data_IF_759015540897
#
_entry.id   IF_759015540897
#
_cell.length_a   1.000
_cell.length_b   1.000
_cell.length_c   1.000
_cell.angle_alpha   90.00
_cell.angle_beta   90.00
_cell.angle_gamma   90.00
#
_symmetry.space_group_name_H-M   'P 1'
#
loop_
_entity.id
_entity.type
_entity.pdbx_description
1 polymer ?
#
# COMPACT_ATOMS: atom_id res chain seq x y z
N UNK A 1 -21.38 -27.83 4.47
CA UNK A 1 -20.10 -28.55 4.47
C UNK A 1 -19.57 -28.92 3.27
N UNK A 2 -18.75 -27.98 3.04
CA UNK A 2 -17.69 -28.50 1.69
C UNK A 2 -16.15 -28.47 2.18
N UNK A 3 -15.40 -29.18 3.13
CA UNK A 3 -13.69 -29.05 3.15
C UNK A 3 -13.20 -28.70 1.79
N UNK A 4 -13.55 -27.52 1.06
CA UNK A 4 -12.61 -27.67 -0.18
C UNK A 4 -11.28 -27.95 0.26
N UNK A 5 -10.60 -29.05 0.22
CA UNK A 5 -9.22 -29.32 0.01
C UNK A 5 -8.40 -28.74 -0.51
N UNK A 6 -8.16 -27.54 -0.80
CA UNK A 6 -7.50 -26.48 -1.25
C UNK A 6 -5.77 -26.95 -1.21
N UNK A 7 -6.07 -28.12 -2.08
CA UNK A 7 -4.28 -28.50 -2.27
C UNK A 7 -3.29 -27.32 -2.36
N UNK A 8 -2.78 -26.38 -1.27
CA UNK A 8 -2.09 -25.20 -1.31
C UNK A 8 -0.44 -25.56 -2.01
N UNK A 9 0.19 -24.88 -3.28
CA UNK A 9 0.87 -26.10 -3.88
C UNK A 9 2.16 -25.65 -3.35
N UNK A 10 3.39 -25.99 -3.49
CA UNK A 10 4.81 -26.08 -2.84
C UNK A 10 5.60 -24.66 -2.60
N UNK A 11 6.03 -24.43 -1.28
CA UNK A 11 6.64 -23.34 -0.90
C UNK A 11 6.95 -23.11 0.59
N UNK A 12 6.72 -23.89 1.42
CA UNK A 12 6.84 -23.38 2.89
C UNK A 12 8.05 -24.39 3.32
N UNK A 13 9.09 -22.94 4.18
CA UNK A 13 10.08 -23.84 4.45
C UNK A 13 9.99 -24.25 5.84
N UNK A 14 10.45 -25.41 6.17
CA UNK A 14 10.06 -25.64 8.13
C UNK A 14 11.26 -25.30 8.89
N UNK A 15 10.81 -24.83 10.02
CA UNK A 15 11.59 -24.33 10.97
C UNK A 15 11.45 -25.23 12.25
N UNK A 16 11.98 -25.50 13.22
CA UNK A 16 12.00 -26.18 14.33
C UNK A 16 11.49 -25.27 15.54
N UNK A 17 10.43 -25.66 16.57
CA UNK A 17 10.33 -24.92 17.63
C UNK A 17 11.29 -24.28 18.26
N UNK A 18 12.81 -24.81 18.69
CA UNK A 18 13.77 -24.56 19.14
C UNK A 18 14.50 -23.41 18.49
N UNK A 19 14.72 -23.64 17.04
CA UNK A 19 15.29 -22.62 15.91
C UNK A 19 14.48 -21.40 16.07
N UNK A 20 12.96 -21.30 16.34
CA UNK A 20 12.18 -20.07 16.27
C UNK A 20 12.41 -19.52 17.09
N UNK A 21 12.53 -20.09 18.94
CA UNK A 21 13.08 -19.83 19.95
C UNK A 21 14.41 -19.27 19.80
N UNK A 22 15.28 -19.20 19.29
CA UNK A 22 16.44 -18.68 19.14
C UNK A 22 16.20 -17.25 18.70
N UNK A 23 15.72 -17.35 17.20
CA UNK A 23 15.57 -16.05 16.51
C UNK A 23 14.79 -14.94 17.59
N UNK A 24 13.65 -15.59 17.87
CA UNK A 24 12.40 -14.78 18.57
C UNK A 24 13.25 -14.16 19.99
N UNK A 25 14.17 -14.86 20.70
CA UNK A 25 15.06 -13.90 21.65
C UNK A 25 15.97 -12.95 20.69
N UNK A 26 16.76 -13.53 20.06
CA UNK A 26 17.28 -12.37 19.40
C UNK A 26 16.88 -11.19 19.00
N UNK A 27 15.44 -11.46 18.47
CA UNK A 27 14.57 -10.33 17.52
C UNK A 27 14.21 -10.20 18.66
N UNK A 28 14.23 -10.04 19.92
CA UNK A 28 13.32 -9.56 21.00
C UNK A 28 11.71 -9.25 20.74
N UNK A 29 11.48 -10.02 19.63
CA UNK A 29 9.92 -10.76 19.99
C UNK A 29 9.27 -11.09 20.98
N UNK A 30 7.98 -10.95 20.96
CA UNK A 30 7.33 -11.12 22.07
C UNK A 30 6.47 -12.24 22.31
N UNK A 31 6.07 -12.64 21.13
CA UNK A 31 5.85 -13.94 20.70
C UNK A 31 6.21 -15.15 21.16
N UNK A 32 5.62 -16.28 21.95
CA UNK A 32 6.44 -17.71 22.09
C UNK A 32 5.40 -18.51 20.91
N UNK A 33 5.86 -19.37 20.65
CA UNK A 33 5.10 -21.29 20.26
C UNK A 33 5.65 -21.93 21.04
N UNK A 34 4.52 -22.66 21.59
CA UNK A 34 4.50 -23.88 22.35
C UNK A 34 3.62 -24.51 21.40
N UNK A 35 3.67 -26.08 20.29
CA UNK A 35 3.19 -26.79 20.19
C UNK A 35 3.02 -27.99 20.89
N UNK A 36 1.34 -28.12 20.83
CA UNK A 36 1.09 -29.16 21.63
C UNK A 36 1.33 -31.05 21.10
N UNK A 37 0.87 -30.99 20.10
CA UNK A 37 1.16 -32.08 19.20
C UNK A 37 1.96 -31.80 17.98
N UNK A 38 2.40 -32.74 17.78
CA UNK A 38 3.67 -32.90 16.37
C UNK A 38 2.96 -32.63 15.03
N UNK A 39 1.15 -33.04 15.14
CA UNK A 39 0.76 -32.45 13.41
C UNK A 39 0.01 -31.13 13.42
N UNK A 40 0.83 -30.30 14.90
CA UNK A 40 0.07 -28.55 14.77
C UNK A 40 1.54 -27.94 14.48
N UNK A 41 1.47 -26.84 13.74
CA UNK A 41 2.29 -25.61 13.08
C UNK A 41 1.76 -24.33 13.07
N UNK A 42 2.78 -23.46 13.44
CA UNK A 42 2.10 -22.28 13.19
C UNK A 42 2.94 -21.18 11.44
N UNK A 43 2.22 -21.00 10.80
CA UNK A 43 2.38 -20.21 9.52
C UNK A 43 2.68 -18.80 9.46
N UNK A 44 3.90 -18.40 9.31
CA UNK A 44 4.25 -17.44 9.75
C UNK A 44 4.06 -17.04 7.82
N UNK A 45 3.48 -15.37 6.95
CA UNK A 45 3.17 -14.77 6.46
C UNK A 45 4.04 -13.78 5.83
N UNK A 46 3.63 -13.32 4.68
CA UNK A 46 4.81 -12.13 4.28
C UNK A 46 3.70 -11.15 4.21
N UNK A 47 3.73 -9.65 4.72
CA UNK A 47 3.14 -8.57 4.68
C UNK A 47 2.64 -8.33 2.87
N UNK A 48 3.07 -8.48 2.15
CA UNK A 48 2.72 -7.95 0.77
C UNK A 48 2.07 -8.70 0.33
N UNK A 49 2.32 -10.28 0.25
CA UNK A 49 1.53 -11.37 0.03
C UNK A 49 0.00 -10.82 0.71
N UNK A 50 -1.30 -10.83 -0.32
CA UNK A 50 -2.83 -10.84 0.38
C UNK A 50 -3.79 -12.44 1.18
N UNK A 51 -2.66 -13.65 0.95
CA UNK A 51 -2.77 -13.95 2.25
C UNK A 51 -3.16 -13.93 3.34
N UNK A 52 -4.45 -13.82 3.85
CA UNK A 52 -4.96 -13.94 5.13
C UNK A 52 -4.78 -14.77 6.44
N UNK A 53 -5.10 -14.52 7.65
CA UNK A 53 -5.37 -15.78 8.78
C UNK A 53 -6.11 -16.40 8.26
N UNK A 54 -7.65 -15.98 7.49
CA UNK A 54 -8.54 -16.85 7.16
C UNK A 54 -7.87 -17.53 5.96
N UNK A 55 -6.78 -17.62 5.03
CA UNK A 55 -6.39 -18.98 4.26
C UNK A 55 -5.78 -19.65 5.21
N UNK A 56 -5.31 -19.70 6.66
CA UNK A 56 -4.90 -20.49 7.00
C UNK A 56 -4.97 -20.79 8.39
N UNK A 57 -5.39 -20.14 9.00
CA UNK A 57 -5.87 -20.46 10.23
C UNK A 57 -6.77 -21.57 10.60
N UNK A 58 -6.30 -22.57 11.86
CA UNK A 58 -7.88 -23.53 11.55
C UNK A 58 -7.90 -24.48 10.39
N UNK A 59 -7.18 -24.65 9.30
CA UNK A 59 -7.01 -25.39 8.37
C UNK A 59 -5.82 -26.36 8.06
N UNK A 60 -5.99 -27.15 7.73
CA UNK A 60 -4.84 -28.26 7.55
C UNK A 60 -4.11 -27.79 6.16
N UNK A 61 -2.77 -27.91 6.68
CA UNK A 61 -1.69 -27.91 5.26
C UNK A 61 -1.20 -28.80 5.06
N UNK A 62 -0.45 -29.16 3.91
CA UNK A 62 0.18 -30.63 3.64
C UNK A 62 2.03 -30.01 2.60
N UNK A 63 2.82 -30.62 3.76
CA UNK A 63 3.87 -30.28 3.19
C UNK A 63 4.23 -31.27 2.50
N UNK A 64 4.67 -31.52 1.18
CA UNK A 64 5.12 -32.31 0.25
C UNK A 64 6.70 -32.27 0.03
N UNK A 65 7.38 -33.47 0.77
CA UNK A 65 8.43 -33.70 0.46
C UNK A 65 8.77 -34.78 0.05
N UNK A 66 9.98 -35.07 -0.69
CA UNK A 66 10.56 -35.56 -2.07
C UNK A 66 10.12 -36.86 -2.13
N UNK A 67 9.20 -38.02 -0.84
CA UNK A 67 8.21 -39.31 -1.17
C UNK A 67 6.99 -38.72 -0.09
N UNK A 68 7.21 -37.96 1.12
CA UNK A 68 6.12 -37.83 2.16
C UNK A 68 4.79 -36.77 2.19
N UNK A 69 3.69 -36.72 2.34
CA UNK A 69 3.13 -35.73 2.55
C UNK A 69 2.86 -35.67 4.26
N UNK A 70 3.04 -34.24 4.19
CA UNK A 70 3.07 -33.92 6.14
C UNK A 70 1.96 -32.82 6.31
N UNK A 71 0.87 -34.05 6.80
CA UNK A 71 -0.65 -32.95 6.96
C UNK A 71 -0.04 -32.15 8.42
N UNK A 72 -0.09 -31.04 8.19
CA UNK A 72 -0.33 -30.49 10.01
C UNK A 72 -1.46 -29.25 9.98
N UNK A 73 -1.75 -29.07 10.88
CA UNK A 73 -3.00 -28.86 11.73
C UNK A 73 -2.45 -27.22 11.82
N UNK A 74 -2.98 -26.00 11.32
CA UNK A 74 -2.26 -24.70 11.23
C UNK A 74 -3.20 -23.85 12.61
N UNK A 75 -2.23 -24.05 13.91
CA UNK A 75 -2.89 -22.87 15.01
C UNK A 75 -2.70 -21.74 15.72
N UNK A 76 -1.68 -21.38 14.30
CA UNK A 76 -1.61 -19.88 14.79
C UNK A 76 -0.92 -19.64 13.34
N UNK A 77 -1.02 -18.07 12.85
CA UNK A 77 -0.91 -17.36 11.83
C UNK A 77 -0.27 -16.61 12.39
N UNK A 78 0.71 -15.88 12.01
CA UNK A 78 1.39 -14.23 11.96
C UNK A 78 2.18 -13.50 10.76
N UNK A 79 1.91 -12.35 10.90
CA UNK A 79 1.70 -11.46 9.49
C UNK A 79 2.74 -11.05 9.81
N UNK A 80 4.12 -11.43 9.73
CA UNK A 80 5.19 -11.37 9.89
C UNK A 80 6.69 -12.29 9.51
N UNK A 81 7.15 -11.67 8.33
CA UNK A 81 8.20 -12.68 8.28
C UNK A 81 9.58 -13.31 8.98
N UNK A 82 9.85 -13.99 9.20
CA UNK A 82 11.11 -14.83 10.42
C UNK A 82 12.38 -14.43 9.65
N UNK A 83 12.62 -14.35 8.54
CA UNK A 83 14.01 -14.15 8.38
C UNK A 83 13.76 -12.73 7.43
N UNK A 84 14.76 -11.60 6.77
CA UNK A 84 14.43 -10.75 5.96
C UNK A 84 13.95 -10.88 4.55
N UNK A 85 12.89 -10.37 4.57
CA UNK A 85 11.67 -10.58 2.98
C UNK A 85 12.46 -10.83 1.64
N UNK A 86 12.11 -12.05 1.49
CA UNK A 86 12.21 -12.31 -0.25
C UNK A 86 13.22 -13.45 -0.14
N UNK A 87 13.69 -13.96 1.34
CA UNK A 87 14.72 -14.89 1.22
C UNK A 87 13.99 -15.89 1.83
N UNK A 88 12.60 -15.66 2.11
CA UNK A 88 11.61 -17.61 2.46
C UNK A 88 10.61 -16.95 2.26
N UNK A 89 9.89 -17.89 1.46
CA UNK A 89 8.47 -17.72 0.57
C UNK A 89 7.09 -17.61 2.01
N UNK A 90 7.27 -19.01 2.96
CA UNK A 90 6.16 -19.07 3.42
C UNK A 90 7.31 -19.89 4.84
N UNK A 91 7.21 -19.57 5.79
CA UNK A 91 7.81 -20.33 7.19
C UNK A 91 7.01 -21.09 8.05
N UNK A 92 7.08 -22.23 8.68
CA UNK A 92 6.12 -23.20 9.46
C UNK A 92 6.72 -23.25 10.12
N UNK A 93 6.55 -23.15 11.85
CA UNK A 93 6.97 -23.79 13.04
C UNK A 93 6.62 -24.86 12.94
N UNK A 94 7.87 -26.27 13.30
CA UNK A 94 7.01 -27.51 13.54
C UNK A 94 7.79 -27.85 14.96
N UNK A 95 7.37 -28.80 15.51
CA UNK A 95 7.94 -29.64 16.82
C UNK A 95 9.38 -30.02 16.39
N UNK A 96 10.11 -29.92 17.38
CA UNK A 96 11.89 -30.08 16.52
C UNK A 96 11.93 -31.98 16.17
N UNK A 97 10.92 -33.11 16.74
CA UNK A 97 10.63 -34.49 16.52
C UNK A 97 10.37 -34.22 14.49
N UNK A 98 9.49 -33.23 14.09
CA UNK A 98 9.21 -33.21 13.20
C UNK A 98 10.27 -33.25 12.04
N UNK A 99 10.66 -31.58 12.88
CA UNK A 99 11.49 -31.08 11.78
C UNK A 99 12.77 -32.01 11.36
N UNK A 100 13.96 -32.82 12.86
CA UNK A 100 14.41 -33.76 12.64
C UNK A 100 14.13 -35.03 11.78
N UNK A 101 12.46 -35.23 11.47
CA UNK A 101 12.30 -36.65 10.80
C UNK A 101 12.57 -36.20 9.38
N UNK A 102 11.38 -34.78 9.00
CA UNK A 102 11.84 -34.58 7.52
C UNK A 102 12.98 -33.71 6.96
N UNK A 103 13.79 -32.89 7.63
CA UNK A 103 14.77 -32.16 7.58
C UNK A 103 16.15 -33.03 7.47
N UNK A 104 16.60 -33.78 6.05
CA UNK A 104 17.81 -34.03 6.14
C UNK A 104 18.76 -33.43 5.21
N UNK A 105 20.05 -33.43 5.03
CA UNK A 105 21.22 -33.22 4.60
C UNK A 105 20.51 -32.75 2.54
N UNK A 106 20.07 -33.54 2.66
CA UNK A 106 19.67 -33.12 0.92
C UNK A 106 18.56 -32.35 1.17
N UNK A 107 17.81 -31.68 2.05
CA UNK A 107 16.71 -30.21 1.62
C UNK A 107 16.75 -29.47 2.77
N UNK A 108 18.17 -29.40 3.41
CA UNK A 108 18.45 -28.12 3.75
C UNK A 108 18.54 -26.83 3.31
N UNK A 109 18.13 -25.61 3.59
CA UNK A 109 18.10 -24.50 3.51
C UNK A 109 18.34 -23.68 4.76
N UNK A 110 19.89 -22.91 4.82
CA UNK A 110 20.73 -22.59 5.22
C UNK A 110 20.81 -20.98 5.36
N UNK A 111 20.05 -20.26 6.43
CA UNK A 111 20.25 -19.16 6.60
C UNK A 111 20.81 -18.59 7.78
N UNK A 112 21.85 -17.30 7.30
CA UNK A 112 22.72 -16.98 8.60
C UNK A 112 21.83 -15.72 8.95
N UNK A 113 21.70 -15.01 10.02
CA UNK A 113 21.47 -13.87 10.36
C UNK A 113 22.15 -13.36 11.74
N UNK A 114 22.60 -11.71 11.05
CA UNK A 114 23.25 -11.23 11.60
C UNK A 114 22.50 -9.54 12.38
N UNK A 115 22.38 -9.29 13.65
CA UNK A 115 21.77 -8.57 14.03
C UNK A 115 23.31 -7.00 14.08
N UNK A 116 22.81 -6.51 13.42
CA UNK A 116 23.79 -4.95 13.47
C UNK A 116 22.97 -3.64 14.33
N UNK A 117 23.74 -3.11 15.05
CA UNK A 117 22.85 -1.51 15.68
C UNK A 117 23.12 -0.85 14.78
N UNK A 118 21.63 0.27 14.77
CA UNK A 118 21.76 1.62 14.26
C UNK A 118 21.39 0.66 12.67
N UNK A 119 20.44 -0.26 12.05
CA UNK A 119 19.95 -1.10 11.17
C UNK A 119 19.66 0.36 10.06
N UNK A 120 19.54 1.37 9.93
CA UNK A 120 18.93 2.47 9.26
C UNK A 120 19.86 3.23 8.69
N UNK A 121 21.27 3.64 9.23
CA UNK A 121 22.43 3.85 9.11
C UNK A 121 23.59 3.15 8.77
N UNK A 122 23.33 1.89 8.30
CA UNK A 122 24.38 0.84 7.95
C UNK A 122 24.53 0.59 6.39
N UNK A 123 24.39 1.91 5.38
CA UNK A 123 24.78 1.98 4.37
C UNK A 123 25.93 1.53 3.49
N UNK A 124 26.85 1.99 4.35
CA UNK A 124 28.13 1.83 4.25
C UNK A 124 28.98 0.25 4.28
N UNK A 125 28.29 -0.80 5.68
CA UNK A 125 28.31 -1.60 5.84
C UNK A 125 27.59 -3.02 4.69
N UNK A 126 26.46 -2.25 4.72
CA UNK A 126 25.80 -2.55 3.75
C UNK A 126 26.33 -3.06 2.55
N UNK A 127 27.00 -2.16 1.46
CA UNK A 127 27.60 -1.77 0.38
C UNK A 127 29.12 -2.84 0.22
N UNK A 128 29.69 -2.49 1.95
CA UNK A 128 31.21 -3.61 1.87
C UNK A 128 30.19 -5.15 1.78
N UNK A 129 29.42 -5.29 2.16
CA UNK A 129 29.07 -6.64 2.58
C UNK A 129 28.66 -7.00 1.19
N UNK A 130 27.91 -6.46 0.77
CA UNK A 130 27.45 -6.98 -1.07
C UNK A 130 28.59 -6.66 -1.94
N UNK A 131 29.46 -6.13 -1.79
CA UNK A 131 30.90 -5.93 -2.78
C UNK A 131 31.51 -7.60 -2.69
N UNK A 132 32.00 -7.81 -1.41
CA UNK A 132 32.64 -8.72 -0.61
C UNK A 132 31.25 -10.63 -1.28
N UNK A 133 30.12 -10.45 -1.01
CA UNK A 133 29.63 -11.37 -0.89
C UNK A 133 29.65 -11.47 -2.70
N UNK A 134 28.60 -10.57 -3.52
CA UNK A 134 29.01 -10.50 -4.72
C UNK A 134 30.23 -10.85 -5.53
N UNK A 135 31.41 -10.19 -5.12
CA UNK A 135 32.47 -10.69 -5.33
C UNK A 135 32.88 -12.51 -5.52
N UNK A 136 32.56 -13.29 -3.85
CA UNK A 136 32.57 -14.60 -3.73
C UNK A 136 31.78 -15.26 -4.70
N UNK A 137 30.28 -14.74 -4.78
CA UNK A 137 29.36 -15.33 -5.76
C UNK A 137 30.02 -15.60 -7.21
N UNK A 138 30.42 -15.02 -8.01
CA UNK A 138 31.14 -15.18 -9.39
C UNK A 138 32.04 -16.32 -9.42
N UNK A 139 32.73 -16.10 -8.07
CA UNK A 139 33.64 -17.29 -8.41
C UNK A 139 33.68 -19.09 -7.70
N UNK A 140 32.04 -18.98 -6.98
CA UNK A 140 32.11 -20.08 -6.41
C UNK A 140 30.68 -20.80 -7.30
N UNK A 141 30.22 -20.30 -8.11
CA UNK A 141 29.50 -20.75 -8.76
C UNK A 141 27.93 -21.07 -7.86
N UNK A 142 28.07 -20.29 -6.66
CA UNK A 142 26.90 -20.82 -5.59
C UNK A 142 26.19 -19.38 -5.23
N UNK A 143 24.62 -19.44 -5.47
CA UNK A 143 23.80 -18.37 -5.44
C UNK A 143 23.34 -18.06 -4.01
N UNK A 144 24.20 -17.73 -2.90
CA UNK A 144 23.97 -17.11 -1.74
C UNK A 144 23.20 -15.33 -2.55
N UNK A 145 22.17 -15.83 -1.97
CA UNK A 145 21.08 -14.79 -1.03
C UNK A 145 21.37 -13.80 -0.33
N UNK A 146 21.81 -12.81 -0.40
CA UNK A 146 21.89 -11.47 0.70
C UNK A 146 21.10 -10.68 0.58
N UNK A 147 20.56 -10.69 2.08
CA UNK A 147 19.45 -9.13 1.91
C UNK A 147 19.49 -8.68 3.09
N UNK A 148 19.96 -7.27 3.63
CA UNK A 148 20.35 -6.34 4.50
C UNK A 148 18.87 -6.07 5.22
N UNK A 149 18.94 -5.23 6.24
CA UNK A 149 17.79 -4.37 6.92
C UNK A 149 17.71 -3.21 6.05
N UNK A 150 19.20 -2.67 5.69
CA UNK A 150 19.37 -1.04 4.97
C UNK A 150 18.66 -1.04 3.61
N UNK A 151 19.43 -1.89 3.15
CA UNK A 151 18.35 -2.29 1.40
C UNK A 151 17.05 -2.25 1.24
N UNK A 152 16.81 -3.35 2.07
CA UNK A 152 15.33 -3.66 2.01
C UNK A 152 14.31 -2.05 2.45
N UNK A 153 14.92 -1.49 3.78
CA UNK A 153 14.38 0.00 3.93
C UNK A 153 14.57 0.69 2.75
N UNK A 154 15.48 1.05 2.55
CA UNK A 154 15.78 2.19 1.11
C UNK A 154 15.34 1.78 0.13
N UNK A 155 14.76 0.10 -0.76
CA UNK A 155 14.20 0.40 -1.22
C UNK A 155 12.88 0.88 -1.18
N UNK A 156 12.31 0.45 -0.02
CA UNK A 156 10.76 0.69 0.12
C UNK A 156 10.71 1.82 0.43
N UNK A 157 11.57 3.20 0.92
CA UNK A 157 11.27 4.48 0.73
C UNK A 157 11.33 4.61 -0.79
N UNK A 158 12.31 4.18 -1.77
CA UNK A 158 12.35 4.58 -2.76
C UNK A 158 11.05 4.11 -3.85
N UNK A 159 10.54 2.69 -3.23
CA UNK A 159 9.23 2.58 -4.05
C UNK A 159 8.07 3.33 -3.28
N UNK A 160 7.91 3.23 -2.48
CA UNK A 160 6.88 4.52 -1.91
C UNK A 160 6.78 6.18 -2.22
N UNK A 161 8.18 6.57 -2.29
CA UNK A 161 8.23 7.65 -2.56
C UNK A 161 8.29 7.75 -4.01
N UNK A 162 7.90 6.91 -4.65
CA UNK A 162 7.74 7.08 -6.58
C UNK A 162 6.42 6.85 -6.39
N UNK A 163 5.08 6.21 -5.68
CA UNK A 163 4.15 5.68 -5.33
C UNK A 163 3.31 7.03 -5.30
N UNK A 164 4.16 8.15 -3.99
CA UNK A 164 3.56 8.76 -3.54
C UNK A 164 3.80 10.61 -4.68
N UNK A 165 5.04 10.17 -5.01
CA UNK A 165 5.08 11.73 -6.78
C UNK A 165 4.23 10.87 -7.46
N UNK A 166 4.28 10.03 -8.07
CA UNK A 166 3.04 9.57 -9.32
C UNK A 166 1.92 10.03 -8.94
N UNK A 167 1.26 9.47 -7.52
CA UNK A 167 -0.03 10.08 -7.28
C UNK A 167 0.18 11.44 -6.91
N UNK A 168 0.93 12.57 -6.65
CA UNK A 168 0.54 13.69 -6.13
C UNK A 168 0.81 14.38 -7.63
N UNK A 169 1.43 13.94 -8.52
CA UNK A 169 1.51 14.28 -9.85
C UNK A 169 0.18 14.56 -10.36
N UNK A 170 -0.28 12.99 -10.35
CA UNK A 170 -1.15 12.82 -12.00
C UNK A 170 -2.03 13.43 -11.19
N UNK A 171 -2.34 13.52 -10.08
CA UNK A 171 -3.50 14.07 -9.07
C UNK A 171 -3.93 15.70 -9.44
N UNK A 172 -2.77 16.51 -9.71
CA UNK A 172 -2.53 17.77 -9.50
C UNK A 172 -2.92 17.86 -11.31
N UNK A 173 -1.93 17.18 -12.10
CA UNK A 173 -2.73 16.78 -13.78
C UNK A 173 -4.01 16.77 -14.03
N UNK A 174 -4.64 16.05 -13.44
CA UNK A 174 -6.37 15.86 -13.57
C UNK A 174 -6.75 16.82 -13.19
N UNK A 175 -6.47 17.25 -11.64
CA UNK A 175 -7.10 18.92 -11.15
C UNK A 175 -6.92 19.72 -11.81
N UNK A 176 -5.85 20.13 -12.33
CA UNK A 176 -5.37 21.59 -13.48
C UNK A 176 -6.17 20.99 -14.84
N UNK A 177 -6.21 19.82 -15.29
CA UNK A 177 -7.40 19.68 -16.05
C UNK A 177 -8.56 19.69 -16.36
N UNK A 178 -8.90 19.19 -15.00
CA UNK A 178 -10.47 19.32 -14.88
C UNK A 178 -11.17 20.72 -14.90
N UNK A 179 -10.17 21.44 -13.89
CA UNK A 179 -10.60 22.97 -13.66
C UNK A 179 -10.37 23.43 -14.60
N UNK A 180 -9.19 23.59 -15.50
CA UNK A 180 -9.45 24.49 -16.63
C UNK A 180 -10.39 24.20 -17.97
N UNK A 181 -11.12 22.87 -17.95
CA UNK A 181 -11.88 22.47 -18.72
C UNK A 181 -13.24 23.10 -18.30
N UNK A 182 -13.59 22.88 -16.96
CA UNK A 182 -14.58 23.90 -16.26
C UNK A 182 -14.63 25.10 -16.63
N UNK A 183 -13.49 25.54 -16.31
CA UNK A 183 -13.04 27.22 -16.38
C UNK A 183 -13.55 27.52 -18.18
N UNK A 184 -12.61 26.89 -19.05
CA UNK A 184 -13.26 27.53 -20.18
C UNK A 184 -14.67 27.17 -20.94
N UNK A 185 -15.56 26.10 -20.60
CA UNK A 185 -16.65 26.04 -20.64
C UNK A 185 -17.44 27.08 -19.70
N UNK A 186 -17.32 27.39 -18.80
CA UNK A 186 -18.09 28.29 -18.11
C UNK A 186 -17.79 30.31 -18.93
N UNK A 187 -16.50 30.09 -19.31
CA UNK A 187 -16.00 31.23 -20.02
C UNK A 187 -16.57 31.23 -21.87
N UNK A 188 -16.83 30.02 -22.00
CA UNK A 188 -18.31 30.01 -23.38
C UNK A 188 -19.18 30.67 -23.16
N UNK A 189 -19.80 30.10 -21.89
CA UNK A 189 -21.52 30.23 -21.39
C UNK A 189 -21.56 31.43 -21.47
N UNK A 190 -20.58 32.35 -20.88
CA UNK A 190 -20.56 33.79 -20.25
C UNK A 190 -21.02 34.73 -21.69
N UNK A 191 -20.08 34.56 -22.81
CA UNK A 191 -19.77 34.57 -24.10
C UNK A 191 -21.55 34.98 -24.23
N UNK A 192 -22.12 33.52 -24.47
CA UNK A 192 -23.39 33.25 -25.19
C UNK A 192 -24.59 33.66 -24.01
N UNK A 193 -24.38 33.99 -23.06
CA UNK A 193 -25.12 35.02 -22.10
C UNK A 193 -24.80 36.39 -22.60
N UNK A 194 -24.00 36.79 -22.79
CA UNK A 194 -24.17 38.37 -22.56
C UNK A 194 -24.93 39.20 -23.00
N UNK A 195 -25.91 38.52 -24.26
CA UNK A 195 -26.81 39.29 -24.25
C UNK A 195 -27.72 39.05 -23.32
N UNK A 196 -28.10 38.24 -22.96
CA UNK A 196 -29.12 38.35 -21.75
C UNK A 196 -28.42 38.76 -20.78
N UNK A 197 -27.82 38.82 -19.97
CA UNK A 197 -27.70 39.58 -19.13
C UNK A 197 -27.38 41.22 -19.45
N UNK A 198 -27.58 41.57 -20.89
CA UNK A 198 -27.55 43.23 -21.45
C UNK A 198 -29.01 43.52 -21.44
N UNK A 199 -30.04 42.32 -21.23
CA UNK A 199 -31.62 42.99 -21.51
C UNK A 199 -31.80 43.28 -19.97
N UNK A 200 -31.20 41.96 -19.11
CA UNK A 200 -31.34 42.38 -17.57
C UNK A 200 -31.15 43.53 -16.87
N UNK A 201 -30.00 44.31 -17.28
CA UNK A 201 -29.74 45.21 -17.06
C UNK A 201 -30.54 46.38 -17.39
N UNK A 202 -31.39 46.28 -19.03
CA UNK A 202 -31.90 47.40 -19.27
C UNK A 202 -33.42 47.55 -18.83
N UNK A 203 -33.78 46.33 -17.82
CA UNK A 203 -35.07 46.38 -17.31
C UNK A 203 -34.79 46.54 -15.73
N UNK A 204 -33.46 46.98 -15.14
CA UNK A 204 -32.59 47.13 -13.66
C UNK A 204 -32.46 46.62 -12.86
N UNK A 205 -31.88 45.04 -13.85
CA UNK A 205 -31.19 44.39 -12.58
C UNK A 205 -29.99 44.59 -12.61
N UNK A 206 -29.57 45.43 -11.41
CA UNK A 206 -28.27 45.58 -10.45
C UNK A 206 -26.91 44.77 -10.96
N UNK A 207 -25.61 45.33 -10.99
CA UNK A 207 -24.26 44.61 -11.78
C UNK A 207 -24.15 43.90 -10.43
N UNK A 208 -24.50 44.11 -8.83
CA UNK A 208 -24.79 43.28 -7.84
C UNK A 208 -25.78 41.64 -7.73
N UNK A 209 -26.57 41.55 -7.97
CA UNK A 209 -27.26 41.07 -8.64
C UNK A 209 -27.27 39.84 -9.63
N UNK A 210 -26.40 40.27 -10.63
CA UNK A 210 -25.79 39.72 -11.78
C UNK A 210 -24.73 38.60 -11.06
N UNK A 211 -23.85 39.37 -10.49
CA UNK A 211 -23.13 38.71 -9.77
C UNK A 211 -23.64 37.71 -9.00
N UNK A 212 -24.15 38.19 -8.59
CA UNK A 212 -24.91 36.91 -7.43
C UNK A 212 -25.23 35.96 -8.19
N UNK A 213 -26.51 35.80 -9.18
CA UNK A 213 -26.39 35.07 -9.85
C UNK A 213 -25.71 34.14 -10.51
N UNK A 214 -24.59 34.70 -11.36
CA UNK A 214 -23.61 34.17 -11.74
C UNK A 214 -22.77 33.21 -10.85
N UNK A 215 -21.97 33.85 -9.58
CA UNK A 215 -21.94 33.16 -8.62
C UNK A 215 -21.96 31.73 -8.01
N UNK A 216 -23.34 31.84 -8.08
CA UNK A 216 -24.52 30.85 -7.80
C UNK A 216 -24.29 29.33 -8.66
N UNK A 217 -24.36 30.17 -10.24
CA UNK A 217 -24.75 29.12 -11.35
C UNK A 217 -23.17 28.45 -11.26
N UNK A 218 -22.48 29.38 -11.61
CA UNK A 218 -20.93 28.77 -11.30
C UNK A 218 -20.45 27.40 -10.22
N UNK A 219 -21.01 27.99 -8.81
CA UNK A 219 -21.03 27.38 -7.49
C UNK A 219 -21.30 25.84 -7.85
N UNK A 220 -22.56 25.76 -8.20
CA UNK A 220 -23.34 24.75 -8.65
C UNK A 220 -22.76 23.74 -9.79
N UNK A 221 -21.94 24.05 -10.70
CA UNK A 221 -21.08 23.76 -11.44
C UNK A 221 -19.73 22.96 -10.77
N UNK A 222 -18.73 24.12 -9.96
CA UNK A 222 -17.80 23.52 -9.47
C UNK A 222 -18.23 22.76 -8.15
N UNK A 223 -19.16 22.61 -7.20
CA UNK A 223 -19.90 22.03 -6.49
C UNK A 223 -19.86 20.36 -6.48
N UNK A 224 -20.59 20.18 -7.58
CA UNK A 224 -20.92 18.95 -8.07
C UNK A 224 -20.22 17.88 -7.99
N UNK A 225 -18.99 18.07 -8.96
CA UNK A 225 -17.64 17.45 -8.86
C UNK A 225 -16.79 17.28 -8.13
N UNK A 226 -16.64 18.25 -6.95
CA UNK A 226 -15.75 18.20 -6.09
C UNK A 226 -16.35 17.02 -5.22
N UNK A 227 -17.93 17.46 -4.52
CA UNK A 227 -18.48 16.89 -3.81
C UNK A 227 -18.53 15.15 -4.12
N UNK A 228 -19.20 15.16 -5.23
CA UNK A 228 -18.92 13.22 -5.77
C UNK A 228 -17.47 13.16 -5.68
N UNK A 229 -16.54 13.54 -6.09
CA UNK A 229 -14.91 13.21 -5.79
C UNK A 229 -14.68 13.28 -4.22
N UNK A 230 -14.71 13.87 -3.65
CA UNK A 230 -14.94 13.44 -1.95
C UNK A 230 -15.75 12.66 -1.13
N UNK A 231 -17.41 12.01 -1.65
CA UNK A 231 -17.66 10.88 -1.50
C UNK A 231 -17.01 9.78 -1.90
N UNK A 232 -16.28 9.73 -3.48
CA UNK A 232 -15.93 8.76 -3.86
C UNK A 232 -14.64 8.38 -2.98
N UNK A 233 -13.86 9.25 -2.95
CA UNK A 233 -12.74 9.45 -1.77
C UNK A 233 -12.61 8.74 -0.73
N UNK A 234 -13.67 9.04 0.24
CA UNK A 234 -13.68 8.77 1.14
C UNK A 234 -14.31 7.28 1.38
N UNK A 235 -15.08 6.80 0.69
CA UNK A 235 -15.82 5.47 -0.10
C UNK A 235 -14.34 4.78 -0.29
N UNK A 236 -13.67 4.91 -0.93
CA UNK A 236 -12.14 4.03 -1.49
C UNK A 236 -10.96 4.42 -0.33
N UNK A 237 -10.94 5.33 0.49
CA UNK A 237 -9.74 5.34 1.26
C UNK A 237 -10.48 4.63 2.58
N UNK A 238 -11.77 4.39 2.87
CA UNK A 238 -12.42 3.48 3.99
C UNK A 238 -12.34 2.19 3.72
N UNK A 239 -12.45 1.39 2.91
CA UNK A 239 -11.70 0.71 2.04
C UNK A 239 -10.37 0.22 2.12
N UNK A 240 -9.71 0.94 1.51
CA UNK A 240 -8.09 0.78 1.70
C UNK A 240 -7.46 0.99 3.47
N UNK A 241 -7.94 2.09 3.87
CA UNK A 241 -7.78 1.54 5.40
C UNK A 241 -7.92 0.71 6.23
N UNK A 242 -9.59 -0.18 5.82
CA UNK A 242 -9.35 -1.52 6.13
C UNK A 242 -8.64 -2.72 6.18
N UNK A 243 -8.29 -2.94 4.72
CA UNK A 243 -7.73 -3.59 3.79
C UNK A 243 -5.83 -3.03 4.33
N UNK A 244 -4.93 -2.24 4.60
CA UNK A 244 -4.27 -1.92 5.11
C UNK A 244 -3.67 -1.85 6.36
N UNK A 245 -5.13 -1.89 7.16
CA UNK A 245 -5.29 -2.00 8.69
C UNK A 245 -4.13 -0.69 9.17
N UNK A 246 -4.39 0.82 8.05
CA UNK A 246 -3.66 1.67 8.78
C UNK A 246 -4.49 2.90 8.92
N UNK A 247 -4.16 3.83 9.71
CA UNK A 247 -4.98 4.80 9.54
C UNK A 247 -5.04 5.68 8.52
N UNK A 248 -5.81 6.10 7.47
CA UNK A 248 -5.50 6.82 6.37
C UNK A 248 -5.94 8.63 6.88
N UNK A 249 -6.69 8.66 8.01
CA UNK A 249 -7.68 9.58 8.14
C UNK A 249 -6.97 11.15 7.99
N UNK A 250 -5.59 11.11 8.22
CA UNK A 250 -4.85 12.50 7.98
C UNK A 250 -4.45 12.72 6.99
N UNK A 251 -3.85 11.73 6.01
CA UNK A 251 -3.56 11.77 4.01
C UNK A 251 -4.63 12.58 3.79
N UNK A 252 -6.31 11.89 3.92
CA UNK A 252 -7.19 11.77 3.78
C UNK A 252 -7.44 13.46 3.64
N UNK A 253 -7.32 14.25 4.66
CA UNK A 253 -7.69 15.62 5.01
C UNK A 253 -7.07 16.29 4.63
N UNK A 254 -5.44 16.07 4.66
CA UNK A 254 -4.78 17.31 3.67
C UNK A 254 -5.33 16.86 2.16
N UNK A 255 -5.12 15.95 1.45
CA UNK A 255 -5.42 15.78 0.08
C UNK A 255 -7.12 16.09 -0.22
N UNK A 256 -8.38 16.25 0.66
CA UNK A 256 -9.11 16.92 0.09
C UNK A 256 -9.26 18.26 0.19
N UNK A 257 -8.70 18.52 1.67
CA UNK A 257 -7.89 19.89 2.08
C UNK A 257 -7.69 20.74 0.72
N UNK A 258 -6.48 20.37 0.44
CA UNK A 258 -5.28 20.76 -0.59
C UNK A 258 -6.28 21.22 -2.34
N UNK A 259 -6.94 19.68 -2.37
CA UNK A 259 -7.84 19.54 -3.63
C UNK A 259 -8.92 21.12 -3.53
N UNK A 260 -9.54 20.59 -2.74
CA UNK A 260 -10.71 21.86 -2.58
C UNK A 260 -9.88 23.15 -2.89
N UNK A 261 -8.74 23.70 -1.97
CA UNK A 261 -8.28 25.09 -1.77
C UNK A 261 -8.05 25.40 -3.39
N UNK A 262 -7.48 24.66 -4.36
CA UNK A 262 -7.14 24.67 -5.82
C UNK A 262 -8.76 24.45 -6.69
N UNK A 263 -9.48 23.88 -5.95
CA UNK A 263 -11.26 24.02 -6.83
C UNK A 263 -11.56 25.50 -6.20
N UNK A 264 -11.41 25.65 -5.24
CA UNK A 264 -11.84 27.51 -5.08
C UNK A 264 -11.37 28.45 -5.36
N UNK A 265 -9.62 28.40 -6.22
CA UNK A 265 -9.03 29.46 -6.96
C UNK A 265 -9.62 29.28 -8.20
N UNK A 266 -9.61 28.28 -8.64
CA UNK A 266 -10.50 28.12 -10.14
C UNK A 266 -11.99 28.47 -10.05
N UNK A 267 -12.77 28.51 -8.97
CA UNK A 267 -14.18 28.94 -8.40
C UNK A 267 -13.86 30.61 -8.76
N UNK A 268 -13.42 31.06 -8.14
CA UNK A 268 -13.26 32.81 -8.53
C UNK A 268 -12.18 33.23 -9.47
N UNK A 269 -11.58 32.51 -10.10
CA UNK A 269 -11.15 33.17 -11.24
C UNK A 269 -12.46 32.83 -12.42
N UNK A 270 -13.19 31.99 -12.18
CA UNK A 270 -14.29 31.19 -13.08
C UNK A 270 -15.27 32.65 -13.28
N UNK A 271 -15.54 32.79 -11.58
CA UNK A 271 -17.02 33.82 -11.59
C UNK A 271 -16.29 35.77 -12.00
N UNK A 272 -15.16 35.49 -11.30
CA UNK A 272 -15.04 36.59 -11.95
C UNK A 272 -14.57 36.95 -13.72
N UNK A 273 -13.59 36.02 -14.23
CA UNK A 273 -13.79 36.14 -15.67
C UNK A 273 -15.42 36.22 -16.57
N UNK A 274 -16.06 35.65 -15.37
CA UNK A 274 -17.59 35.56 -16.42
C UNK A 274 -18.09 36.68 -16.40
N UNK A 275 -17.98 37.22 -14.92
CA UNK A 275 -18.90 38.56 -14.64
C UNK A 275 -18.38 39.49 -15.53
N UNK A 276 -16.86 39.75 -15.36
CA UNK A 276 -16.34 40.70 -16.91
C UNK A 276 -16.58 40.49 -18.00
N UNK A 277 -16.65 39.22 -18.83
CA UNK A 277 -16.84 39.12 -20.01
C UNK A 277 -18.66 39.70 -20.34
N UNK A 278 -19.75 39.80 -19.57
CA UNK A 278 -20.96 39.81 -19.07
C UNK A 278 -20.65 41.61 -19.03
N UNK A 279 -20.01 42.00 -18.59
CA UNK A 279 -20.23 43.41 -18.07
C UNK A 279 -19.54 44.05 -18.68
N UNK A 280 -18.57 43.56 -19.43
CA UNK A 280 -17.88 44.49 -20.32
C UNK A 280 -19.20 45.51 -21.28
N UNK A 281 -19.27 46.14 -21.06
CA UNK A 281 -19.84 47.51 -21.42
C UNK A 281 -20.40 48.04 -20.11
#
# INVERSE_FOLDING_TARGET
>A
SESVNKTIPAGFYIISESNYDEIARARKLKDRIKLLNSNEAVVFGQILNFTSKYDYAGKTITISGNNDNLPLNVVGFKDYSLPNSGMTRYAVVVRDEVYNKYCKAGNLYRIKGYITDNEKDSEKLTGELDKLLSKKLIQNGEGVKFSSYYSRYKAGLMFSGLIIFLGAFLGLLFLVATGSIIFFKQLSEANDDRDRYKILRNIGVTKKEIRISISKQIFIVFALPLGIGIMHSLVASSLLSRMLKVDLTLPIIVTVSAYSAIYMIYYFLTVNSYYNIVNAM
#
